data_IF_929148182917
#
_entry.id   IF_929148182917
#
_cell.length_a   1.000
_cell.length_b   1.000
_cell.length_c   1.000
_cell.angle_alpha   90.00
_cell.angle_beta   90.00
_cell.angle_gamma   90.00
#
_symmetry.space_group_name_H-M   'P 1'
#
loop_
_entity.id
_entity.type
_entity.pdbx_description
1 polymer ?
#
# COMPACT_ATOMS: atom_id res chain seq x y z
N UNK A 1 2.85 -14.72 -2.89
CA UNK A 1 3.12 -15.30 -4.40
C UNK A 1 3.13 -14.38 -5.50
N UNK A 2 2.29 -13.53 -5.99
CA UNK A 2 1.74 -12.61 -7.13
C UNK A 2 1.96 -10.98 -6.61
N UNK A 3 2.08 -10.28 -5.80
CA UNK A 3 1.73 -9.31 -5.18
C UNK A 3 0.73 -8.96 -5.81
N UNK A 4 -1.11 -9.46 -5.33
CA UNK A 4 -1.66 -8.64 -6.01
C UNK A 4 -2.95 -8.72 -4.53
N UNK A 5 -4.16 -8.07 -4.55
CA UNK A 5 -5.14 -8.61 -4.20
C UNK A 5 -6.28 -8.49 -4.91
N UNK A 6 -7.44 -9.30 -4.02
CA UNK A 6 -8.49 -9.34 -4.50
C UNK A 6 -9.06 -10.61 -5.69
N UNK A 7 -8.26 -11.34 -5.91
CA UNK A 7 -8.10 -12.37 -7.30
C UNK A 7 -9.41 -12.90 -6.97
N UNK A 8 -9.70 -13.50 -5.97
CA UNK A 8 -11.10 -14.29 -5.98
C UNK A 8 -12.41 -13.48 -6.35
N UNK A 9 -12.29 -12.52 -5.43
CA UNK A 9 -13.45 -11.59 -5.55
C UNK A 9 -13.56 -11.05 -6.83
N UNK A 10 -12.36 -10.57 -7.15
CA UNK A 10 -12.25 -9.52 -8.57
C UNK A 10 -13.04 -10.01 -9.73
N UNK A 11 -12.94 -12.10 -9.49
CA UNK A 11 -13.63 -12.61 -10.63
C UNK A 11 -14.77 -12.68 -10.35
N UNK A 12 -15.45 -13.03 -8.86
CA UNK A 12 -16.97 -13.01 -8.90
C UNK A 12 -17.81 -12.01 -9.37
N UNK A 13 -16.82 -10.50 -9.28
CA UNK A 13 -17.30 -9.20 -9.28
C UNK A 13 -17.38 -8.94 -10.82
N UNK A 14 -17.12 -9.52 -11.94
CA UNK A 14 -16.18 -9.87 -13.04
C UNK A 14 -15.18 -8.38 -13.63
N UNK A 15 -14.69 -8.25 -12.23
CA UNK A 15 -13.70 -7.49 -12.88
C UNK A 15 -12.08 -7.70 -12.73
N UNK A 16 -12.27 -9.14 -13.14
CA UNK A 16 -10.44 -9.57 -13.06
C UNK A 16 -9.65 -9.15 -14.64
N UNK A 17 -8.61 -8.51 -13.97
CA UNK A 17 -7.77 -8.63 -14.63
C UNK A 17 -7.03 -9.44 -15.75
N UNK A 18 -7.11 -10.14 -16.77
CA UNK A 18 -6.14 -11.18 -17.56
C UNK A 18 -5.15 -11.10 -17.67
N UNK A 19 -4.50 -10.24 -17.85
CA UNK A 19 -3.15 -9.56 -17.27
C UNK A 19 -2.30 -9.99 -16.11
N UNK A 20 -3.24 -10.67 -14.93
CA UNK A 20 -2.73 -10.90 -13.85
C UNK A 20 -2.14 -12.65 -14.34
N UNK A 21 -2.48 -13.03 -15.07
CA UNK A 21 -2.67 -14.61 -15.19
C UNK A 21 -0.92 -14.69 -15.77
N UNK A 22 -0.23 -14.12 -16.33
CA UNK A 22 0.96 -13.90 -16.93
C UNK A 22 1.59 -13.10 -16.02
N UNK A 23 1.84 -12.74 -14.88
CA UNK A 23 2.66 -12.18 -14.03
C UNK A 23 3.10 -13.88 -13.22
N UNK A 24 4.41 -13.68 -13.33
CA UNK A 24 5.12 -14.27 -12.78
C UNK A 24 5.59 -14.35 -11.08
N UNK A 25 5.84 -15.27 -10.32
CA UNK A 25 6.38 -15.29 -9.20
C UNK A 25 7.74 -15.01 -9.16
N UNK A 26 8.31 -14.80 -7.57
CA UNK A 26 9.87 -14.74 -7.42
C UNK A 26 10.46 -15.92 -8.31
N UNK A 27 9.80 -16.90 -8.24
CA UNK A 27 10.93 -18.11 -8.81
C UNK A 27 10.45 -18.29 -10.14
N UNK A 28 10.06 -17.67 -11.04
CA UNK A 28 9.53 -17.77 -12.45
C UNK A 28 8.21 -18.08 -13.01
N UNK A 29 7.45 -19.12 -11.92
CA UNK A 29 5.99 -19.56 -12.51
C UNK A 29 4.87 -18.77 -12.62
N UNK A 30 4.40 -18.57 -13.59
CA UNK A 30 3.48 -17.52 -13.62
C UNK A 30 2.28 -18.00 -13.02
N UNK A 31 1.26 -16.83 -12.83
CA UNK A 31 -0.07 -16.94 -11.60
C UNK A 31 -1.11 -18.02 -12.88
N UNK A 32 -0.88 -18.09 -14.01
CA UNK A 32 -1.66 -19.46 -15.35
C UNK A 32 -0.97 -20.93 -14.21
N UNK A 33 0.23 -21.06 -15.04
CA UNK A 33 0.95 -22.32 -14.16
C UNK A 33 0.55 -22.27 -13.02
N UNK A 34 0.26 -21.91 -12.11
CA UNK A 34 0.37 -21.93 -10.54
C UNK A 34 -1.25 -23.00 -10.65
N UNK A 35 -2.14 -21.65 -11.19
CA UNK A 35 -3.84 -22.08 -11.00
C UNK A 35 -3.61 -23.23 -11.65
N UNK A 36 -2.94 -23.90 -13.07
CA UNK A 36 -3.09 -25.22 -13.68
C UNK A 36 -2.98 -26.09 -12.93
N UNK A 37 -1.63 -26.25 -12.04
CA UNK A 37 -1.12 -26.64 -11.04
C UNK A 37 -1.76 -27.54 -9.92
N UNK A 38 -3.07 -26.71 -9.63
CA UNK A 38 -3.81 -26.85 -8.67
C UNK A 38 -5.02 -27.78 -9.13
N UNK A 39 -4.64 -28.31 -10.18
CA UNK A 39 -5.50 -29.77 -10.55
C UNK A 39 -7.25 -29.40 -10.44
N UNK A 40 -7.61 -27.71 -10.45
CA UNK A 40 -8.88 -27.32 -9.91
C UNK A 40 -9.23 -27.16 -12.08
N UNK A 41 -10.34 -28.00 -11.94
CA UNK A 41 -11.16 -27.73 -13.38
C UNK A 41 -11.25 -26.31 -13.83
N UNK A 42 -10.61 -25.81 -15.22
CA UNK A 42 -10.48 -24.95 -15.63
C UNK A 42 -10.10 -23.17 -14.91
N UNK A 43 -9.20 -24.00 -14.06
CA UNK A 43 -7.80 -23.00 -13.48
C UNK A 43 -7.21 -22.68 -14.26
N UNK A 44 -6.69 -21.35 -14.14
CA UNK A 44 -5.75 -20.49 -15.44
C UNK A 44 -6.25 -20.44 -16.72
N UNK A 45 -7.85 -20.95 -16.83
CA UNK A 45 -8.60 -20.44 -18.20
C UNK A 45 -9.32 -18.95 -17.82
N UNK A 46 -8.82 -18.41 -19.37
CA UNK A 46 -9.74 -16.83 -18.95
C UNK A 46 -11.42 -17.37 -19.06
N UNK A 47 -11.28 -17.95 -19.81
CA UNK A 47 -13.56 -18.08 -20.43
C UNK A 47 -14.10 -18.99 -18.93
N UNK A 48 -13.07 -20.11 -18.06
CA UNK A 48 -13.93 -20.53 -17.22
C UNK A 48 -13.61 -19.28 -16.16
N UNK A 49 -12.83 -18.43 -16.02
CA UNK A 49 -13.36 -17.09 -14.67
C UNK A 49 -14.21 -16.47 -15.10
N UNK A 50 -14.21 -16.05 -16.58
CA UNK A 50 -15.56 -15.11 -17.02
C UNK A 50 -16.52 -15.86 -16.40
N UNK A 51 -16.85 -16.69 -16.44
CA UNK A 51 -18.13 -17.33 -16.42
C UNK A 51 -18.25 -17.63 -15.49
N UNK A 52 -17.46 -17.79 -14.10
CA UNK A 52 -17.63 -17.78 -12.47
C UNK A 52 -18.09 -16.10 -12.09
N UNK A 53 -17.98 -15.37 -12.91
CA UNK A 53 -18.94 -13.85 -12.47
C UNK A 53 -20.30 -14.00 -11.91
N UNK A 54 -20.27 -13.52 -10.48
CA UNK A 54 -22.26 -13.74 -10.28
C UNK A 54 -22.68 -12.36 -10.52
N UNK A 55 -23.21 -12.63 -11.33
CA UNK A 55 -24.23 -11.49 -11.35
C UNK A 55 -25.37 -11.06 -10.39
N UNK A 56 -24.95 -9.31 -9.90
CA UNK A 56 -25.32 -8.85 -8.74
C UNK A 56 -26.23 -8.57 -9.00
N UNK A 57 -27.63 -8.83 -9.78
CA UNK A 57 -28.66 -8.22 -10.08
C UNK A 57 -29.69 -9.82 -8.79
N UNK A 58 -28.74 -11.18 -8.58
CA UNK A 58 -29.14 -12.06 -8.28
C UNK A 58 -28.54 -12.39 -6.27
N UNK A 59 -27.85 -11.16 -6.32
CA UNK A 59 -27.62 -11.36 -4.95
C UNK A 59 -28.50 -10.40 -3.85
N UNK A 60 -29.05 -10.88 -2.80
CA UNK A 60 -29.85 -10.18 -1.75
C UNK A 60 -28.87 -9.59 -0.77
N UNK A 61 -27.19 -9.68 -0.65
CA UNK A 61 -26.38 -8.86 0.13
C UNK A 61 -25.53 -10.29 0.60
N UNK A 62 -24.09 -9.55 0.83
CA UNK A 62 -22.85 -9.72 1.30
C UNK A 62 -22.26 -9.61 2.74
N UNK A 63 -22.42 -10.59 3.94
CA UNK A 63 -21.90 -10.38 4.78
C UNK A 63 -20.55 -10.63 4.87
N UNK A 64 -19.74 -10.25 5.43
CA UNK A 64 -18.14 -10.90 5.74
C UNK A 64 -17.83 -10.17 7.18
N UNK A 65 -17.29 -11.75 7.69
CA UNK A 65 -17.15 -11.39 9.84
C UNK A 65 -15.64 -11.60 9.83
N UNK A 66 -14.88 -10.55 10.33
CA UNK A 66 -13.67 -10.82 10.08
C UNK A 66 -12.85 -10.27 11.58
N UNK A 67 -11.79 -10.91 12.07
CA UNK A 67 -11.36 -9.75 13.08
C UNK A 67 -10.76 -8.54 12.69
N UNK A 68 -11.01 -7.89 14.05
CA UNK A 68 -10.70 -6.31 13.73
C UNK A 68 -9.17 -5.68 13.55
N UNK A 69 -8.52 -6.54 13.43
CA UNK A 69 -6.75 -6.31 13.24
C UNK A 69 -6.35 -4.91 13.56
N UNK A 70 -7.36 -4.42 14.50
CA UNK A 70 -6.66 -3.28 15.35
C UNK A 70 -6.83 -3.21 17.05
N UNK A 71 -6.52 -2.52 17.90
CA UNK A 71 -6.65 -2.47 18.89
C UNK A 71 -7.98 -2.17 19.76
N UNK A 72 -8.83 -1.28 18.96
CA UNK A 72 -9.92 -0.51 19.29
C UNK A 72 -11.15 -1.29 20.00
N UNK A 73 -11.34 -2.17 19.54
CA UNK A 73 -12.20 -2.96 20.37
C UNK A 73 -12.59 -3.80 21.66
N UNK A 74 -10.74 -3.81 21.56
CA UNK A 74 -10.50 -4.82 22.87
C UNK A 74 -9.66 -3.37 24.23
N UNK A 75 -9.95 -2.24 23.80
CA UNK A 75 -9.42 -1.00 24.48
C UNK A 75 -10.89 -0.81 24.87
N UNK A 76 -11.69 -0.61 24.37
CA UNK A 76 -13.06 -0.68 24.55
C UNK A 76 -13.86 -1.45 25.21
N UNK A 77 -13.04 -2.69 25.55
CA UNK A 77 -14.02 -3.85 26.12
C UNK A 77 -15.42 -4.14 25.29
N UNK A 78 -15.08 -3.83 24.25
CA UNK A 78 -16.68 -4.23 23.29
C UNK A 78 -15.94 -5.88 22.47
N UNK A 79 -16.80 -6.67 22.52
CA UNK A 79 -17.19 -7.99 21.81
C UNK A 79 -17.06 -8.43 20.29
N UNK A 80 -18.00 -6.89 19.70
CA UNK A 80 -18.01 -6.55 18.65
C UNK A 80 -18.25 -5.30 17.83
N UNK A 81 -18.22 -5.08 16.66
CA UNK A 81 -18.16 -4.04 16.21
C UNK A 81 -18.85 -4.02 14.74
N UNK A 82 -19.61 -3.28 14.32
CA UNK A 82 -20.18 -2.75 12.90
C UNK A 82 -19.88 -2.11 11.96
N UNK A 83 -18.75 -2.85 11.46
CA UNK A 83 -17.94 -1.95 9.93
C UNK A 83 -18.94 -1.20 9.32
N UNK A 84 -18.77 -0.06 9.11
CA UNK A 84 -19.20 1.31 8.14
C UNK A 84 -18.26 1.31 7.16
N UNK A 85 -17.65 1.57 7.45
CA UNK A 85 -16.59 1.81 5.90
C UNK A 85 -14.86 1.22 5.99
N UNK A 86 -14.76 0.97 4.52
CA UNK A 86 -13.18 0.26 4.45
C UNK A 86 -12.37 1.65 4.18
N UNK A 87 -11.56 2.28 4.68
CA UNK A 87 -10.52 2.86 4.62
C UNK A 87 -9.55 2.81 3.02
N UNK A 88 -9.92 3.86 2.15
CA UNK A 88 -9.37 3.68 0.63
C UNK A 88 -7.96 4.14 1.00
N UNK A 89 -6.83 3.34 0.35
CA UNK A 89 -5.54 3.75 0.67
C UNK A 89 -4.62 4.36 -1.16
N UNK A 90 -3.58 5.16 -0.60
CA UNK A 90 -3.04 5.91 -1.24
C UNK A 90 -1.29 5.04 -1.04
N UNK A 91 -0.66 4.70 -1.91
CA UNK A 91 0.89 4.09 -1.42
C UNK A 91 1.70 4.53 -2.21
N UNK A 92 3.02 5.31 -1.69
CA UNK A 92 3.96 5.86 -2.69
C UNK A 92 4.90 5.26 -2.60
N UNK A 93 5.79 5.66 -3.65
CA UNK A 93 7.56 5.31 -3.09
C UNK A 93 7.99 6.52 -3.56
N UNK A 94 8.48 7.25 -2.26
CA UNK A 94 8.90 8.43 -2.74
C UNK A 94 10.40 8.41 -2.50
N UNK A 95 10.85 9.22 -3.22
CA UNK A 95 12.64 9.22 -3.71
C UNK A 95 12.87 11.22 -3.33
N UNK A 96 13.90 11.13 -2.15
CA UNK A 96 14.59 12.38 -1.92
C UNK A 96 15.47 12.50 -2.88
N UNK A 97 15.60 13.83 -3.85
CA UNK A 97 17.13 13.87 -4.20
C UNK A 97 18.29 14.79 -3.57
N UNK A 98 19.18 14.82 -3.22
CA UNK A 98 20.32 15.38 -2.62
C UNK A 98 21.65 15.40 -3.49
N UNK A 99 22.82 15.75 -2.42
CA UNK A 99 23.96 15.53 -3.06
C UNK A 99 24.94 15.10 -2.37
N UNK A 100 25.73 14.29 -2.29
CA UNK A 100 26.42 13.23 -2.06
C UNK A 100 28.20 14.39 -1.78
N UNK A 101 28.11 14.52 -0.62
CA UNK A 101 29.49 15.50 -0.30
C UNK A 101 29.87 14.93 1.33
N UNK A 102 31.41 15.58 1.23
CA UNK A 102 31.76 15.40 2.66
C UNK A 102 31.49 15.85 3.86
N UNK A 103 30.80 14.97 4.96
CA UNK A 103 30.03 15.35 6.18
C UNK A 103 30.64 16.56 7.30
N UNK A 104 32.08 16.38 6.82
CA UNK A 104 33.18 17.15 8.32
C UNK A 104 33.53 18.60 7.50
N UNK A 105 33.65 18.59 6.04
CA UNK A 105 34.02 19.95 5.07
C UNK A 105 32.84 20.53 4.62
N UNK A 106 31.90 19.59 4.41
CA UNK A 106 30.68 20.78 3.91
C UNK A 106 29.56 21.55 4.61
N UNK A 107 30.08 22.88 4.37
CA UNK A 107 29.43 23.68 5.51
C UNK A 107 27.54 23.53 5.40
N UNK A 108 27.25 23.71 6.29
CA UNK A 108 25.75 23.47 6.96
C UNK A 108 24.77 24.22 5.45
N UNK A 109 25.15 25.32 5.47
CA UNK A 109 24.36 26.44 4.47
C UNK A 109 24.13 26.29 2.81
N UNK A 110 25.33 24.92 2.44
CA UNK A 110 25.75 24.60 1.10
C UNK A 110 25.20 23.06 1.13
N UNK A 111 24.84 22.27 2.17
CA UNK A 111 24.20 21.38 1.85
C UNK A 111 22.93 20.76 0.85
N UNK A 112 23.35 20.06 0.41
CA UNK A 112 21.69 19.04 -0.57
C UNK A 112 21.18 17.73 0.24
N UNK A 113 21.21 17.66 1.80
CA UNK A 113 20.93 16.48 2.71
C UNK A 113 19.72 15.78 2.59
N UNK A 114 19.70 14.76 1.60
CA UNK A 114 18.54 13.57 1.28
C UNK A 114 17.79 13.44 2.43
N UNK A 115 18.68 13.07 3.49
CA UNK A 115 18.29 12.28 4.36
C UNK A 115 17.33 12.74 5.41
N UNK A 116 18.09 14.21 5.45
CA UNK A 116 17.19 15.34 6.54
C UNK A 116 16.26 15.61 5.56
N UNK A 117 15.95 15.93 4.08
CA UNK A 117 15.01 16.17 3.63
C UNK A 117 13.82 15.57 3.73
N UNK A 118 13.99 13.80 3.92
CA UNK A 118 13.15 12.88 3.78
C UNK A 118 12.83 12.96 5.74
N UNK A 119 13.43 12.97 6.12
CA UNK A 119 13.36 13.38 7.68
C UNK A 119 12.12 14.21 8.49
N UNK A 120 12.24 15.62 7.57
CA UNK A 120 11.18 16.63 7.54
C UNK A 120 10.02 16.27 6.77
N UNK A 121 9.84 15.55 5.77
CA UNK A 121 8.93 14.72 4.59
C UNK A 121 8.08 13.95 6.24
N UNK A 122 8.74 12.71 6.48
CA UNK A 122 8.33 11.77 6.82
C UNK A 122 7.11 12.19 8.49
N UNK A 123 8.17 13.38 9.65
CA UNK A 123 7.50 14.02 10.11
C UNK A 123 6.37 14.86 9.74
N UNK A 124 6.25 15.17 8.24
CA UNK A 124 4.92 15.85 8.22
C UNK A 124 3.67 15.15 7.99
N UNK A 125 4.45 13.88 7.28
CA UNK A 125 2.86 12.74 7.01
C UNK A 125 2.75 12.49 8.26
N UNK A 126 3.01 12.30 9.69
CA UNK A 126 3.08 11.52 10.92
C UNK A 126 2.38 12.84 11.14
N UNK A 127 2.26 14.43 11.61
CA UNK A 127 1.74 15.52 12.58
C UNK A 127 0.23 15.93 11.39
N UNK A 128 0.68 15.62 9.83
CA UNK A 128 -0.68 16.32 8.93
C UNK A 128 -1.70 15.01 9.58
N UNK A 129 -1.37 13.68 9.42
CA UNK A 129 -2.56 12.39 9.89
C UNK A 129 -2.47 12.81 10.98
N UNK A 130 -2.55 13.11 11.98
CA UNK A 130 -2.70 13.45 13.48
C UNK A 130 -3.98 14.27 13.50
N UNK A 131 -3.93 15.51 12.48
CA UNK A 131 -4.62 16.16 12.65
C UNK A 131 -6.26 15.78 12.35
N UNK A 132 -6.41 14.63 11.89
CA UNK A 132 -7.99 13.95 11.14
C UNK A 132 -8.29 12.79 12.37
N UNK A 133 -9.25 12.60 12.76
CA UNK A 133 -9.70 11.28 13.66
C UNK A 133 -9.08 10.27 12.36
N UNK A 134 -9.80 10.04 11.40
CA UNK A 134 -9.84 8.97 10.64
C UNK A 134 -8.57 9.03 9.35
N UNK A 135 -7.96 9.95 9.41
CA UNK A 135 -6.60 9.81 8.79
C UNK A 135 -5.55 9.14 9.07
N UNK A 136 -4.83 8.19 8.69
CA UNK A 136 -3.59 7.77 9.44
C UNK A 136 -2.90 8.09 7.92
N UNK A 137 -1.30 7.85 8.15
CA UNK A 137 -0.22 8.37 7.69
C UNK A 137 0.78 7.57 8.23
N UNK A 138 1.16 6.24 7.47
CA UNK A 138 2.94 5.37 7.93
C UNK A 138 3.61 5.32 7.01
N UNK A 139 5.05 5.62 7.36
CA UNK A 139 6.16 5.37 6.27
C UNK A 139 6.58 3.78 7.19
N UNK A 140 6.61 2.64 6.46
CA UNK A 140 7.08 1.50 6.81
C UNK A 140 8.05 1.66 6.00
N UNK A 141 8.93 1.97 5.55
CA UNK A 141 9.86 1.63 4.83
C UNK A 141 10.54 2.61 4.69
N UNK A 142 11.89 2.78 4.79
CA UNK A 142 13.16 4.10 5.09
C UNK A 142 14.67 3.44 4.55
N UNK A 143 15.44 3.89 3.91
CA UNK A 143 16.55 3.26 3.06
C UNK A 143 16.94 5.08 2.76
N UNK A 144 18.50 4.99 2.97
CA UNK A 144 19.56 5.60 2.20
C UNK A 144 20.76 4.93 2.08
N UNK A 145 20.13 4.98 0.43
CA UNK A 145 21.28 4.08 -0.21
C UNK A 145 22.66 4.24 -0.53
N UNK A 146 23.79 3.36 -0.40
CA UNK A 146 24.95 3.61 0.29
C UNK A 146 25.67 4.34 1.05
N UNK A 147 24.55 4.83 1.75
CA UNK A 147 24.41 5.71 3.08
C UNK A 147 26.24 5.53 4.21
N UNK A 148 26.72 6.62 4.59
CA UNK A 148 27.91 6.45 4.84
C UNK A 148 28.14 7.30 6.02
N UNK A 149 28.19 7.11 7.54
CA UNK A 149 28.70 8.27 8.66
C UNK A 149 29.22 9.57 8.12
N UNK A 150 30.21 9.26 7.25
CA UNK A 150 30.85 10.33 7.01
C UNK A 150 30.43 11.04 5.47
N UNK A 151 29.35 10.59 5.27
CA UNK A 151 29.17 11.36 3.48
C UNK A 151 27.41 11.80 3.70
N UNK A 152 27.29 12.76 3.42
CA UNK A 152 25.78 14.02 3.09
C UNK A 152 25.17 12.67 2.07
N UNK A 153 24.30 12.25 2.16
CA UNK A 153 23.30 11.57 1.33
C UNK A 153 22.75 12.13 0.16
N UNK A 154 23.11 11.68 -1.00
CA UNK A 154 22.44 12.65 -2.24
C UNK A 154 21.18 11.64 -2.66
N UNK A 155 20.40 10.59 -1.63
CA UNK A 155 19.05 10.15 -2.16
C UNK A 155 18.70 9.39 -0.89
N UNK A 156 17.69 9.50 -0.24
CA UNK A 156 16.96 8.70 0.49
C UNK A 156 15.69 8.36 0.09
N UNK A 157 15.17 6.83 0.45
CA UNK A 157 13.88 5.85 -0.54
C UNK A 157 13.22 5.45 1.17
N UNK A 158 11.53 6.03 0.66
CA UNK A 158 11.04 5.76 1.70
C UNK A 158 9.55 5.41 1.54
N UNK A 159 8.84 4.75 1.61
CA UNK A 159 7.20 4.30 1.52
C UNK A 159 6.52 5.71 2.09
N UNK A 160 5.47 5.75 1.63
CA UNK A 160 4.33 6.25 2.52
C UNK A 160 3.03 5.63 2.01
N UNK A 161 2.15 5.25 2.92
CA UNK A 161 0.66 4.61 2.90
C UNK A 161 -0.58 5.50 3.89
N UNK A 162 -1.14 6.16 2.53
CA UNK A 162 -2.12 6.97 3.73
C UNK A 162 -3.26 6.56 3.08
N UNK A 163 -4.45 6.72 4.83
CA UNK A 163 -5.25 6.12 3.96
C UNK A 163 -6.34 6.64 4.95
N UNK A 164 -8.02 7.03 4.67
CA UNK A 164 -9.04 7.69 5.17
C UNK A 164 -10.39 6.93 4.70
N UNK A 165 -11.21 6.73 5.69
CA UNK A 165 -13.12 6.73 5.63
C UNK A 165 -13.06 7.10 4.36
N UNK A 166 -12.82 8.69 4.08
CA UNK A 166 -13.25 9.27 2.99
C UNK A 166 -12.26 9.85 2.53
N UNK A 167 -12.24 9.76 0.74
CA UNK A 167 -11.41 9.99 -0.22
C UNK A 167 -10.85 11.59 0.03
N UNK A 168 -11.67 12.90 0.25
CA UNK A 168 -11.44 13.59 -0.05
C UNK A 168 -10.63 14.38 1.22
N UNK A 169 -10.48 13.41 2.23
CA UNK A 169 -9.70 13.85 3.58
C UNK A 169 -8.42 13.13 3.34
N UNK A 170 -8.14 12.36 2.29
CA UNK A 170 -7.24 11.50 2.13
C UNK A 170 -6.44 12.07 0.66
N UNK A 171 -7.18 12.60 -0.34
CA UNK A 171 -6.91 13.85 -0.75
C UNK A 171 -6.03 15.00 -0.62
N UNK A 172 -6.53 15.73 0.40
CA UNK A 172 -6.21 16.49 0.76
C UNK A 172 -4.86 16.60 1.59
N UNK A 173 -4.78 15.49 2.21
CA UNK A 173 -3.49 15.65 3.16
C UNK A 173 -2.65 15.18 2.00
N UNK A 174 -2.71 13.93 0.95
CA UNK A 174 -1.52 13.98 -0.03
C UNK A 174 -1.10 15.19 -1.04
N UNK A 175 -1.88 16.12 -1.01
CA UNK A 175 -2.06 17.30 -1.52
C UNK A 175 -0.89 18.08 -0.49
N UNK A 176 -0.89 18.37 1.00
CA UNK A 176 -0.37 18.84 1.42
C UNK A 176 1.04 18.56 1.85
N UNK A 177 1.31 17.41 1.38
CA UNK A 177 2.70 16.55 1.65
C UNK A 177 3.53 16.55 0.39
N UNK A 178 2.92 16.17 -1.07
CA UNK A 178 3.78 15.71 -2.19
C UNK A 178 3.14 17.14 -3.12
#
# INVERSE_FOLDING_TARGET
RFKTSFLASSVLAGRFDPALLDRADVDGATMREALADSGLPGAGDIDALRAAAVDPSTLAGFVEVHIEQGPVLLNRGLPLGIVTQIAGSSRFQVRVEGLASHAGTTPMDMRRDAATGAAEMILLVESRCAQVPTLVGTVGQLQVPNGSSNVIPAACVFSMDIRAGEDGIREAAIADIV
#
